data_IF_567949667102
#
_entry.id   IF_567949667102
#
_cell.length_a   1.000
_cell.length_b   1.000
_cell.length_c   1.000
_cell.angle_alpha   90.00
_cell.angle_beta   90.00
_cell.angle_gamma   90.00
#
_symmetry.space_group_name_H-M   'P 1'
#
loop_
_entity.id
_entity.type
_entity.pdbx_description
1 polymer ?
#
# COMPACT_ATOMS: atom_id res chain seq x y z
N UNK A 1 -2.63 -1.94 23.14
CA UNK A 1 -2.80 -0.69 23.84
C UNK A 1 -1.50 -0.33 22.97
N UNK A 2 -2.18 0.16 21.36
CA UNK A 2 -1.42 0.49 20.49
C UNK A 2 -1.98 1.51 19.86
N UNK A 3 -0.88 2.50 20.51
CA UNK A 3 -0.99 4.07 19.96
C UNK A 3 0.01 4.80 19.93
N UNK A 4 0.56 5.80 19.05
CA UNK A 4 1.47 6.94 19.37
C UNK A 4 2.21 6.93 20.94
N UNK A 5 3.20 7.14 20.79
CA UNK A 5 3.64 7.77 22.16
C UNK A 5 3.74 9.08 21.93
N UNK A 6 3.87 9.79 22.83
CA UNK A 6 3.94 11.13 22.84
C UNK A 6 4.99 11.60 23.75
N UNK A 7 5.96 12.51 23.20
CA UNK A 7 7.05 13.13 23.46
C UNK A 7 6.67 14.07 24.52
N UNK A 8 6.50 15.12 25.77
CA UNK A 8 6.08 16.34 26.09
C UNK A 8 7.12 17.08 26.08
N UNK A 9 7.51 18.76 25.76
CA UNK A 9 7.74 19.59 26.62
C UNK A 9 7.27 20.29 27.38
N UNK A 10 7.56 20.52 28.94
CA UNK A 10 6.80 20.82 29.76
C UNK A 10 5.50 20.64 29.73
N UNK A 11 4.82 19.26 29.71
CA UNK A 11 3.63 19.36 29.59
C UNK A 11 2.82 19.30 28.81
N UNK A 12 3.45 19.91 27.44
CA UNK A 12 2.99 19.75 26.18
C UNK A 12 3.17 19.08 25.35
N UNK A 13 2.57 17.89 24.18
CA UNK A 13 2.96 17.48 23.45
C UNK A 13 3.95 17.82 22.06
N UNK A 14 5.05 17.55 21.85
CA UNK A 14 6.35 17.92 20.92
C UNK A 14 6.02 17.22 19.97
N UNK A 15 6.69 16.03 20.26
CA UNK A 15 6.80 14.40 19.28
C UNK A 15 5.93 13.62 19.36
N UNK A 16 5.89 12.90 18.36
CA UNK A 16 5.54 11.66 18.79
C UNK A 16 6.31 10.76 17.53
N UNK A 17 6.10 8.98 18.28
CA UNK A 17 6.52 8.06 17.79
C UNK A 17 5.70 7.43 17.79
N UNK A 18 5.88 6.72 16.50
CA UNK A 18 5.02 5.99 15.68
C UNK A 18 5.74 4.93 15.28
N UNK A 19 4.91 3.50 15.00
CA UNK A 19 5.32 2.43 14.36
C UNK A 19 5.14 2.80 12.70
N UNK A 20 6.59 2.22 12.13
CA UNK A 20 6.95 2.85 11.12
C UNK A 20 5.62 3.29 10.03
N UNK A 21 5.39 1.83 9.73
CA UNK A 21 4.03 1.36 8.80
C UNK A 21 2.70 2.57 8.96
N UNK A 22 2.56 3.00 10.25
CA UNK A 22 1.76 3.84 10.30
C UNK A 22 2.09 5.43 10.20
N UNK A 23 3.49 6.05 10.07
CA UNK A 23 4.27 6.91 9.78
C UNK A 23 3.74 7.12 8.37
N UNK A 24 4.09 5.96 7.27
CA UNK A 24 4.22 5.79 5.89
C UNK A 24 2.31 5.78 5.32
N UNK A 25 1.46 5.19 6.34
CA UNK A 25 0.02 5.26 5.80
C UNK A 25 -0.20 6.97 6.37
N UNK A 26 -0.19 8.23 6.97
CA UNK A 26 -0.24 8.61 7.14
C UNK A 26 0.86 10.31 6.55
N UNK A 27 1.92 9.39 6.20
CA UNK A 27 2.76 10.51 5.51
C UNK A 27 2.00 10.28 3.39
N UNK A 28 1.31 9.52 3.45
CA UNK A 28 0.91 9.15 2.46
C UNK A 28 1.93 8.52 1.18
N UNK A 29 2.57 7.97 1.85
CA UNK A 29 4.27 7.22 1.52
C UNK A 29 3.56 5.64 1.67
N UNK A 30 2.33 5.53 0.55
CA UNK A 30 1.87 4.08 -0.27
C UNK A 30 3.08 3.15 -0.82
N UNK A 31 3.16 1.75 -0.17
CA UNK A 31 4.01 1.34 -0.54
C UNK A 31 3.79 1.40 -2.06
N UNK A 32 5.17 1.15 -3.03
CA UNK A 32 5.06 0.93 -4.44
C UNK A 32 3.66 0.50 -4.87
N UNK A 33 3.15 1.19 -5.75
CA UNK A 33 2.38 -0.57 -6.12
C UNK A 33 2.93 -1.39 -7.07
N UNK A 34 2.24 -2.59 -7.47
CA UNK A 34 3.32 -3.40 -8.17
C UNK A 34 3.84 -2.55 -9.50
N UNK A 35 2.64 -1.94 -10.43
CA UNK A 35 2.70 -0.99 -11.21
C UNK A 35 3.86 -0.55 -11.69
N UNK A 36 4.34 0.15 -10.36
CA UNK A 36 5.60 1.48 -10.11
C UNK A 36 6.48 0.37 -10.42
N UNK A 37 6.56 -1.03 -9.27
CA UNK A 37 7.76 -1.46 -9.11
C UNK A 37 8.30 -2.80 -11.12
N UNK A 38 7.20 -2.73 -11.52
CA UNK A 38 7.25 -3.14 -12.79
C UNK A 38 7.47 -2.26 -14.12
N UNK A 39 7.15 -1.11 -13.76
CA UNK A 39 7.89 0.00 -14.97
C UNK A 39 9.34 -0.25 -15.09
N UNK A 40 9.84 -0.55 -14.00
CA UNK A 40 11.29 -0.52 -14.26
C UNK A 40 12.25 -1.71 -14.29
N UNK A 41 11.28 -2.59 -14.73
CA UNK A 41 11.76 -3.69 -15.92
C UNK A 41 12.09 -3.32 -17.33
N UNK A 42 13.26 -3.91 -17.70
CA UNK A 42 13.46 -3.23 -19.22
C UNK A 42 13.10 -4.32 -20.40
N UNK A 43 12.76 -3.94 -20.90
CA UNK A 43 11.87 -4.35 -22.11
C UNK A 43 10.19 -4.48 -22.06
N UNK A 44 9.52 -3.62 -21.14
CA UNK A 44 8.09 -3.88 -20.71
C UNK A 44 8.04 -2.51 -22.15
N UNK A 45 8.20 -1.84 -21.91
CA UNK A 45 7.89 -0.50 -22.86
C UNK A 45 7.73 -1.04 -24.28
N UNK A 46 6.38 -0.48 -24.90
CA UNK A 46 5.86 -0.58 -26.56
C UNK A 46 5.44 -2.05 -26.88
N UNK A 47 5.08 -2.65 -25.86
CA UNK A 47 4.69 -3.82 -25.77
C UNK A 47 2.73 -3.52 -26.06
N UNK A 48 2.12 -4.31 -27.29
CA UNK A 48 0.98 -4.09 -27.80
C UNK A 48 0.40 -5.08 -27.17
N UNK A 49 -0.54 -4.75 -25.78
CA UNK A 49 -0.67 -5.92 -25.35
C UNK A 49 -2.56 -5.52 -25.08
N UNK A 50 -2.43 -6.72 -26.12
CA UNK A 50 -4.35 -6.65 -26.26
C UNK A 50 -4.12 -8.07 -25.66
N UNK A 51 -4.47 -8.29 -24.68
CA UNK A 51 -5.26 -9.61 -23.67
C UNK A 51 -6.52 -9.94 -24.14
N UNK A 52 -6.31 -11.60 -24.19
CA UNK A 52 -7.85 -11.91 -24.33
C UNK A 52 -8.67 -11.64 -22.81
N UNK A 53 -10.40 -10.94 -23.08
CA UNK A 53 -11.36 -11.20 -21.89
C UNK A 53 -11.16 -12.11 -21.49
N UNK A 54 -10.67 -12.10 -20.18
CA UNK A 54 -11.20 -13.91 -19.14
C UNK A 54 -12.38 -14.14 -19.32
N UNK A 55 -13.36 -15.25 -20.48
CA UNK A 55 -14.38 -15.14 -19.34
C UNK A 55 -14.71 -16.23 -18.61
N UNK A 56 -14.76 -15.61 -17.44
CA UNK A 56 -14.95 -15.93 -16.48
C UNK A 56 -16.49 -16.30 -15.89
N UNK A 57 -16.60 -17.50 -15.66
CA UNK A 57 -17.75 -17.48 -15.01
C UNK A 57 -17.56 -18.23 -13.06
N UNK A 58 -18.03 -16.81 -12.60
CA UNK A 58 -17.95 -16.84 -11.82
C UNK A 58 -19.28 -17.27 -10.58
N UNK A 59 -18.89 -18.61 -9.92
CA UNK A 59 -19.61 -19.41 -8.82
C UNK A 59 -19.64 -19.01 -7.31
N UNK A 60 -20.69 -18.42 -6.83
CA UNK A 60 -20.96 -18.23 -5.71
C UNK A 60 -19.98 -19.21 -4.90
N UNK A 61 -19.16 -18.85 -3.52
CA UNK A 61 -18.51 -19.89 -2.64
C UNK A 61 -19.99 -20.17 -1.83
N UNK A 62 -19.68 -21.76 -2.04
CA UNK A 62 -20.71 -22.53 -1.01
C UNK A 62 -20.05 -22.01 0.67
N UNK A 63 -20.72 -21.84 1.61
CA UNK A 63 -20.75 -21.40 2.57
C UNK A 63 -21.31 -22.70 3.91
N UNK A 64 -21.02 -24.19 3.47
CA UNK A 64 -21.74 -25.09 4.61
C UNK A 64 -20.80 -25.16 5.38
#
# INVERSE_FOLDING_TARGET
MDGPVFITDRGRPAFALLKIDDYYRIAGQSERSLLDVMDGIPGGEGIDFEPPRLQLQIQDASFD
#
